data_IF_220440090258
#
_entry.id   IF_220440090258
#
_cell.length_a   1.000
_cell.length_b   1.000
_cell.length_c   1.000
_cell.angle_alpha   90.00
_cell.angle_beta   90.00
_cell.angle_gamma   90.00
#
_symmetry.space_group_name_H-M   'P 1'
#
loop_
_entity.id
_entity.type
_entity.pdbx_description
1 polymer ?
#
# COMPACT_ATOMS: atom_id res chain seq x y z
N UNK A 1 0.58 8.91 22.86
CA UNK A 1 0.52 8.04 22.30
C UNK A 1 -0.04 7.76 20.86
N UNK A 2 -1.35 8.56 20.51
CA UNK A 2 -1.79 9.10 19.17
C UNK A 2 -0.72 9.35 18.14
N UNK A 3 0.32 10.26 18.21
CA UNK A 3 1.57 10.32 17.19
C UNK A 3 2.31 8.94 16.99
N UNK A 4 2.88 7.97 18.06
CA UNK A 4 3.48 6.60 17.59
C UNK A 4 2.43 6.10 16.90
N UNK A 5 1.35 5.98 16.82
CA UNK A 5 0.85 5.01 16.24
C UNK A 5 0.21 5.38 14.78
N UNK A 6 0.81 7.15 14.32
CA UNK A 6 0.33 7.46 13.21
C UNK A 6 1.72 7.51 12.56
N UNK A 7 3.05 7.42 13.22
CA UNK A 7 4.30 7.01 12.50
C UNK A 7 4.71 5.93 12.18
N UNK A 8 4.06 4.34 12.92
CA UNK A 8 4.21 3.40 12.98
C UNK A 8 3.17 3.32 12.05
N UNK A 9 2.14 3.67 11.15
CA UNK A 9 0.83 3.17 9.99
C UNK A 9 1.56 3.58 8.97
N UNK A 10 2.15 5.11 9.38
CA UNK A 10 2.92 5.78 8.09
C UNK A 10 3.95 5.51 7.16
N UNK A 11 4.76 4.40 8.11
CA UNK A 11 5.78 3.43 7.84
C UNK A 11 5.60 2.08 7.43
N UNK A 12 4.23 1.57 8.20
CA UNK A 12 3.54 0.58 7.82
C UNK A 12 2.99 0.44 6.04
N UNK A 13 2.13 2.05 5.70
CA UNK A 13 1.82 2.24 5.08
C UNK A 13 2.70 1.96 3.50
N UNK A 14 3.80 2.90 3.47
CA UNK A 14 5.23 3.06 3.06
C UNK A 14 5.91 1.76 2.70
N UNK A 15 6.29 1.16 3.70
CA UNK A 15 6.48 -0.50 3.73
C UNK A 15 6.06 -1.12 2.86
N UNK A 16 4.45 -1.41 2.86
CA UNK A 16 3.41 -2.22 2.09
C UNK A 16 3.20 -1.60 0.59
N UNK A 17 3.51 -0.31 0.73
CA UNK A 17 3.32 0.55 -1.01
C UNK A 17 4.55 -0.20 -1.87
N UNK A 18 5.63 -0.39 -1.24
CA UNK A 18 6.73 -0.61 -1.68
C UNK A 18 6.96 -1.84 -2.05
N UNK A 19 6.67 -2.51 -1.25
CA UNK A 19 6.23 -4.62 -1.19
C UNK A 19 5.23 -4.70 -2.10
N UNK A 20 4.17 -4.14 -2.48
CA UNK A 20 3.22 -4.27 -3.52
C UNK A 20 3.64 -4.02 -5.12
N UNK A 21 4.75 -2.92 -5.00
CA UNK A 21 5.53 -2.59 -5.95
C UNK A 21 5.98 -3.62 -6.66
N UNK A 22 7.26 -4.00 -5.34
CA UNK A 22 7.63 -4.98 -6.07
C UNK A 22 6.88 -6.50 -6.53
N UNK A 23 6.20 -6.93 -5.88
CA UNK A 23 5.50 -7.87 -6.22
C UNK A 23 4.85 -7.88 -7.71
N UNK A 24 4.00 -6.51 -8.03
CA UNK A 24 3.36 -6.37 -8.95
C UNK A 24 4.67 -6.32 -10.30
N UNK A 25 6.16 -5.75 -10.15
CA UNK A 25 7.32 -5.54 -11.09
C UNK A 25 7.49 -7.25 -11.05
N UNK A 26 7.24 -7.80 -10.26
CA UNK A 26 7.78 -10.03 -10.59
C UNK A 26 6.76 -10.14 -10.97
N UNK A 27 5.76 -10.12 -10.79
CA UNK A 27 4.59 -10.81 -11.56
C UNK A 27 4.38 -10.31 -13.13
N UNK A 28 4.73 -9.31 -13.12
CA UNK A 28 5.03 -8.36 -14.59
C UNK A 28 6.73 -8.94 -15.48
N UNK A 29 7.90 -8.97 -14.33
CA UNK A 29 8.71 -10.23 -15.23
C UNK A 29 8.27 -11.28 -15.63
N UNK A 30 7.40 -11.52 -14.78
CA UNK A 30 6.64 -13.51 -14.98
C UNK A 30 5.44 -13.58 -16.50
N UNK A 31 5.52 -12.18 -17.02
CA UNK A 31 4.14 -12.07 -18.28
C UNK A 31 3.06 -12.54 -17.40
N UNK A 32 2.98 -12.51 -16.01
CA UNK A 32 1.59 -12.85 -15.36
C UNK A 32 1.04 -10.96 -15.49
N UNK A 33 0.39 -10.84 -16.34
CA UNK A 33 -0.23 -9.48 -16.51
C UNK A 33 -1.67 -9.67 -15.42
N UNK A 34 -2.05 -10.69 -15.74
CA UNK A 34 -3.51 -11.04 -14.50
C UNK A 34 -3.23 -10.65 -13.12
N UNK A 35 -2.10 -11.07 -12.59
CA UNK A 35 -1.63 -11.16 -11.41
C UNK A 35 -1.00 -9.74 -11.32
N UNK A 36 -0.61 -9.21 -11.91
CA UNK A 36 0.72 -7.61 -12.08
C UNK A 36 -0.82 -6.57 -12.06
N UNK A 37 -1.70 -6.80 -13.12
CA UNK A 37 -3.16 -6.00 -12.72
C UNK A 37 -3.98 -6.28 -11.47
N UNK A 38 -3.94 -7.54 -11.02
CA UNK A 38 -4.90 -7.80 -9.25
C UNK A 38 -4.01 -7.04 -8.27
N UNK A 39 -2.70 -7.14 -8.27
CA UNK A 39 -1.59 -6.79 -7.56
C UNK A 39 -1.98 -4.94 -7.65
N UNK A 40 -1.90 -4.34 -8.81
CA UNK A 40 -2.35 -2.89 -8.62
C UNK A 40 -3.29 -2.91 -8.28
N UNK A 41 -4.65 -3.21 -8.28
CA UNK A 41 -5.41 -3.08 -7.42
C UNK A 41 -5.80 -3.29 -5.98
N UNK A 42 -5.03 -3.97 -6.10
CA UNK A 42 -5.09 -4.34 -4.28
C UNK A 42 -4.08 -2.94 -3.80
N UNK A 43 -2.76 -2.53 -4.35
CA UNK A 43 -2.10 -1.59 -4.27
C UNK A 43 -2.92 0.07 -3.96
N UNK A 44 -3.96 -0.10 -4.94
CA UNK A 44 -4.62 1.29 -4.44
C UNK A 44 -5.72 1.30 -3.59
N UNK A 45 -6.20 -0.18 -3.59
CA UNK A 45 -7.18 -0.13 -2.25
C UNK A 45 -6.60 0.00 -1.11
N UNK A 46 -5.04 -0.70 -0.32
CA UNK A 46 -4.48 -0.50 0.14
C UNK A 46 -4.28 1.09 0.88
N UNK A 47 -3.85 1.77 -0.11
CA UNK A 47 -3.85 3.18 -0.09
C UNK A 47 -5.09 3.76 0.04
N UNK A 48 -5.76 3.54 -0.35
CA UNK A 48 -7.04 4.40 -0.29
C UNK A 48 -7.37 4.60 1.02
N UNK A 49 -7.54 3.30 2.33
CA UNK A 49 -7.79 2.90 3.04
C UNK A 49 -6.50 3.52 4.00
N UNK A 50 -5.42 3.89 3.68
CA UNK A 50 -4.21 4.73 4.21
C UNK A 50 -4.68 5.72 4.28
N UNK A 51 -5.25 6.63 3.11
CA UNK A 51 -5.20 8.07 3.07
C UNK A 51 -6.37 8.00 4.08
N UNK A 52 -7.60 7.62 3.76
CA UNK A 52 -8.97 7.51 4.82
C UNK A 52 -8.38 7.81 6.40
N UNK A 53 -7.56 6.36 6.99
CA UNK A 53 -6.71 6.48 8.29
C UNK A 53 -6.00 7.55 8.43
N UNK A 54 -5.24 8.61 7.91
CA UNK A 54 -4.36 9.53 7.66
C UNK A 54 -5.37 10.88 7.67
N UNK A 55 -6.59 10.66 7.23
CA UNK A 55 -7.22 11.92 7.47
C UNK A 55 -8.18 11.80 8.45
N UNK A 56 -8.31 10.48 9.52
CA UNK A 56 -8.89 10.40 10.39
C UNK A 56 -7.85 11.18 11.65
N UNK A 57 -6.60 11.08 11.35
CA UNK A 57 -5.31 11.70 12.05
C UNK A 57 -5.31 12.87 12.22
N UNK A 58 -5.91 13.40 11.14
CA UNK A 58 -5.24 15.18 11.16
C UNK A 58 -6.61 15.34 11.32
N UNK A 59 -8.18 15.24 11.59
CA UNK A 59 -9.15 15.50 12.29
C UNK A 59 -9.09 15.34 13.80
#
# INVERSE_FOLDING_TARGET
>A
MRRYFFEILAVALIGGSLFFFKECLDYLARRDYVAAVLVMFIGVAVTSVGKEMARLALV
#
